data_IF_863246107271
#
_entry.id   IF_863246107271
#
_cell.length_a   1.000
_cell.length_b   1.000
_cell.length_c   1.000
_cell.angle_alpha   90.00
_cell.angle_beta   90.00
_cell.angle_gamma   90.00
#
_symmetry.space_group_name_H-M   'P 1'
#
loop_
_entity.id
_entity.type
_entity.pdbx_description
1 polymer ?
#
# COMPACT_ATOMS: atom_id res chain seq x y z
N UNK A 1 -16.46 -0.81 15.97
CA UNK A 1 -17.03 0.17 17.17
C UNK A 1 -15.92 0.74 17.89
N UNK A 2 -14.57 0.16 18.51
CA UNK A 2 -13.79 0.37 19.70
C UNK A 2 -13.12 1.80 19.05
N UNK A 3 -12.56 1.93 17.37
CA UNK A 3 -12.56 3.12 16.82
C UNK A 3 -13.22 4.32 17.01
N UNK A 4 -14.58 3.85 17.13
CA UNK A 4 -15.66 5.28 17.13
C UNK A 4 -15.38 5.31 18.50
N UNK A 5 -15.59 4.18 19.26
CA UNK A 5 -15.22 4.50 20.82
C UNK A 5 -14.13 5.69 20.98
N UNK A 6 -13.19 5.35 21.04
CA UNK A 6 -11.86 6.14 20.98
C UNK A 6 -11.82 7.88 20.62
N UNK A 7 -12.56 8.31 19.33
CA UNK A 7 -12.85 9.35 18.94
C UNK A 7 -13.47 10.02 19.69
N UNK A 8 -14.91 9.83 19.94
CA UNK A 8 -15.78 10.08 21.48
C UNK A 8 -15.45 10.33 22.08
N UNK A 9 -14.33 9.51 23.13
CA UNK A 9 -14.02 10.15 24.31
C UNK A 9 -12.23 10.95 24.29
N UNK A 10 -12.13 11.33 22.78
CA UNK A 10 -10.52 11.94 22.53
C UNK A 10 -11.12 13.03 21.99
N UNK A 11 -12.12 13.18 21.46
CA UNK A 11 -13.00 14.80 20.99
C UNK A 11 -12.28 16.20 21.53
N UNK A 12 -12.20 15.93 22.42
CA UNK A 12 -11.84 17.58 23.25
C UNK A 12 -10.01 17.83 23.05
N UNK A 13 -9.51 16.66 22.21
CA UNK A 13 -7.74 17.16 22.52
C UNK A 13 -7.20 16.79 21.36
N UNK A 14 -5.92 16.93 20.98
CA UNK A 14 -5.80 16.22 19.68
C UNK A 14 -5.18 14.94 19.71
N UNK A 15 -6.03 13.91 19.12
CA UNK A 15 -5.48 12.36 18.96
C UNK A 15 -5.09 11.92 17.69
N UNK A 16 -4.26 11.13 18.01
CA UNK A 16 -3.53 10.29 16.57
C UNK A 16 -4.68 8.92 17.00
N UNK A 17 -5.15 8.20 15.38
CA UNK A 17 -5.99 6.69 15.31
C UNK A 17 -5.43 6.21 14.59
N UNK A 18 -4.50 5.16 14.62
CA UNK A 18 -4.22 4.25 13.81
C UNK A 18 -5.42 3.23 13.46
N UNK A 19 -6.40 3.03 12.58
CA UNK A 19 -7.14 2.09 12.38
C UNK A 19 -6.81 1.02 11.48
N UNK A 20 -6.35 0.35 12.13
CA UNK A 20 -5.36 -0.93 11.28
C UNK A 20 -7.02 -2.28 11.03
N UNK A 21 -7.94 -2.02 10.65
CA UNK A 21 -9.04 -3.19 10.25
C UNK A 21 -8.24 -4.20 9.30
N UNK A 22 -8.90 -5.28 10.13
CA UNK A 22 -8.37 -6.80 9.34
C UNK A 22 -8.94 -7.18 7.78
N UNK A 23 -10.11 -6.28 7.20
CA UNK A 23 -10.52 -6.39 5.81
C UNK A 23 -9.65 -5.73 4.62
N UNK A 24 -9.54 -6.82 3.78
CA UNK A 24 -10.33 -7.48 3.16
C UNK A 24 -9.83 -8.72 3.48
N UNK A 25 -8.98 -9.04 4.18
CA UNK A 25 -7.91 -10.27 4.52
C UNK A 25 -8.21 -11.03 5.18
N UNK A 26 -8.03 -12.58 4.15
CA UNK A 26 -9.11 -13.92 4.13
C UNK A 26 -8.67 -14.89 5.84
N UNK A 27 -9.74 -15.08 6.04
CA UNK A 27 -9.15 -16.24 6.95
C UNK A 27 -8.27 -17.71 6.48
N UNK A 28 -7.19 -17.47 6.07
CA UNK A 28 -6.54 -18.43 5.62
C UNK A 28 -7.05 -19.83 6.34
N UNK A 29 -7.18 -20.20 7.73
CA UNK A 29 -7.48 -22.02 8.55
C UNK A 29 -8.67 -22.14 7.57
N UNK A 30 -9.71 -21.28 7.53
CA UNK A 30 -11.04 -21.70 7.39
C UNK A 30 -10.93 -21.95 5.87
N UNK A 31 -10.43 -20.86 5.14
CA UNK A 31 -10.04 -20.94 3.75
C UNK A 31 -9.34 -22.43 2.97
N UNK A 32 -8.14 -22.77 4.09
CA UNK A 32 -7.62 -23.89 3.79
C UNK A 32 -8.54 -25.43 3.82
N UNK A 33 -9.50 -25.10 5.31
CA UNK A 33 -10.05 -26.58 5.50
C UNK A 33 -11.70 -26.41 4.23
N UNK A 34 -12.07 -25.51 3.73
CA UNK A 34 -13.03 -25.40 3.05
C UNK A 34 -13.43 -24.49 1.44
N UNK A 35 -12.36 -23.89 1.15
CA UNK A 35 -12.26 -23.24 -0.25
C UNK A 35 -12.99 -21.72 0.08
N UNK A 36 -13.30 -21.33 0.96
CA UNK A 36 -14.07 -20.40 1.53
C UNK A 36 -13.64 -19.28 2.34
N UNK A 37 -12.41 -18.95 2.38
CA UNK A 37 -11.75 -18.16 3.58
C UNK A 37 -12.51 -16.54 3.51
N UNK A 38 -12.90 -16.26 2.71
CA UNK A 38 -13.91 -15.03 2.90
C UNK A 38 -15.08 -14.86 3.94
N UNK A 39 -14.95 -14.77 4.64
CA UNK A 39 -16.06 -14.78 5.46
C UNK A 39 -16.41 -13.64 6.15
N UNK A 40 -17.76 -13.71 6.07
CA UNK A 40 -18.35 -12.06 6.02
C UNK A 40 -20.00 -12.65 6.96
N UNK A 41 -20.65 -11.94 7.31
CA UNK A 41 -21.60 -12.36 8.11
C UNK A 41 -23.07 -12.28 7.26
N UNK A 42 -22.74 -11.66 6.07
CA UNK A 42 -24.10 -11.94 5.21
C UNK A 42 -23.13 -11.51 3.50
N UNK A 43 -23.64 -11.91 3.10
CA UNK A 43 -23.09 -11.64 1.19
C UNK A 43 -23.58 -10.31 0.85
N UNK A 44 -24.88 -9.82 1.81
CA UNK A 44 -25.66 -8.55 1.17
C UNK A 44 -25.77 -8.61 -0.38
N UNK A 45 -26.21 -7.43 -0.65
CA UNK A 45 -26.37 -7.45 -2.48
C UNK A 45 -25.50 -8.10 -3.30
N UNK A 46 -24.46 -9.40 -3.11
CA UNK A 46 -23.92 -10.04 -3.92
C UNK A 46 -24.49 -11.58 -3.33
N UNK A 47 -25.22 -11.51 -3.08
CA UNK A 47 -26.10 -12.87 -2.49
C UNK A 47 -26.58 -14.11 -3.65
N UNK A 48 -27.33 -13.49 -4.66
CA UNK A 48 -27.60 -13.77 -5.80
C UNK A 48 -26.90 -13.35 -6.97
N UNK A 49 -25.76 -13.34 -7.09
CA UNK A 49 -25.02 -13.19 -7.87
C UNK A 49 -24.12 -14.86 -8.60
N UNK A 50 -24.13 -14.69 -9.59
CA UNK A 50 -23.68 -16.08 -10.37
C UNK A 50 -22.20 -16.09 -10.20
N UNK A 51 -21.78 -16.09 -8.50
CA UNK A 51 -20.14 -15.70 -8.64
C UNK A 51 -19.80 -16.60 -7.62
N UNK A 52 -18.55 -17.25 -7.55
CA UNK A 52 -18.48 -18.23 -6.30
C UNK A 52 -18.09 -17.13 -5.32
N UNK A 53 -18.50 -18.46 -4.67
CA UNK A 53 -18.53 -17.92 -3.12
C UNK A 53 -17.40 -17.00 -2.11
N UNK A 54 -16.07 -17.20 -2.45
CA UNK A 54 -14.59 -16.41 -2.40
C UNK A 54 -15.33 -15.14 -3.12
N UNK A 55 -15.77 -14.88 -3.67
CA UNK A 55 -15.85 -13.69 -4.67
C UNK A 55 -16.64 -12.73 -3.96
N UNK A 56 -17.81 -13.33 -4.22
CA UNK A 56 -19.02 -12.73 -3.22
C UNK A 56 -18.85 -12.40 -1.99
N UNK A 57 -18.06 -12.96 -0.69
CA UNK A 57 -17.40 -12.59 0.23
C UNK A 57 -16.16 -11.61 0.09
N UNK A 58 -15.81 -11.27 -0.87
CA UNK A 58 -14.25 -10.65 -0.99
C UNK A 58 -15.43 -8.94 -1.34
N UNK A 59 -15.77 -8.98 -2.51
CA UNK A 59 -17.23 -8.17 -2.72
C UNK A 59 -17.20 -7.55 -1.24
N UNK A 60 -18.07 -8.48 -0.21
CA UNK A 60 -19.04 -7.94 1.03
C UNK A 60 -18.17 -7.64 1.42
N UNK A 61 -16.80 -7.89 1.83
CA UNK A 61 -15.57 -7.60 2.91
C UNK A 61 -15.53 -5.92 2.46
N UNK A 62 -14.92 -5.95 1.61
CA UNK A 62 -14.75 -4.21 0.62
C UNK A 62 -16.09 -3.43 1.14
N UNK A 63 -17.19 -4.21 0.64
CA UNK A 63 -17.99 -2.97 1.26
C UNK A 63 -18.52 -3.14 2.33
N UNK A 64 -18.18 -3.81 3.70
CA UNK A 64 -18.01 -3.36 4.87
C UNK A 64 -17.14 -2.50 5.31
N UNK A 65 -15.66 -2.85 4.68
CA UNK A 65 -14.90 -2.10 5.17
C UNK A 65 -15.07 -0.35 4.30
N UNK A 66 -15.98 0.29 3.72
CA UNK A 66 -16.44 1.50 3.02
C UNK A 66 -17.26 2.06 3.80
N UNK A 67 -18.30 0.96 4.40
CA UNK A 67 -19.18 1.16 5.35
C UNK A 67 -18.64 1.81 6.61
N UNK A 68 -17.86 0.78 7.20
CA UNK A 68 -17.41 1.30 8.31
C UNK A 68 -16.61 2.36 8.13
N UNK A 69 -15.79 2.94 7.04
CA UNK A 69 -15.24 4.32 7.22
C UNK A 69 -16.24 4.84 6.80
N UNK A 70 -17.00 4.95 6.26
CA UNK A 70 -18.30 5.78 6.29
C UNK A 70 -18.50 6.60 7.73
N UNK A 71 -18.85 5.57 8.74
CA UNK A 71 -19.46 5.45 10.06
C UNK A 71 -18.43 6.02 10.65
N UNK A 72 -17.36 5.95 10.48
CA UNK A 72 -16.28 6.82 11.17
C UNK A 72 -16.25 8.45 10.56
N UNK A 73 -16.16 8.59 9.14
CA UNK A 73 -16.34 9.82 8.67
C UNK A 73 -17.64 10.59 9.10
N UNK A 74 -18.50 10.19 9.16
CA UNK A 74 -20.06 10.57 9.45
C UNK A 74 -20.12 11.52 11.00
N UNK A 75 -18.98 9.92 11.78
CA UNK A 75 -18.93 10.51 13.49
C UNK A 75 -18.20 11.56 13.63
N UNK A 76 -17.38 12.00 12.90
CA UNK A 76 -16.22 13.40 13.07
C UNK A 76 -16.96 14.49 12.78
N UNK A 77 -18.00 14.22 11.17
CA UNK A 77 -18.98 15.48 11.09
C UNK A 77 -20.12 15.70 12.45
N UNK A 78 -20.74 14.58 12.87
CA UNK A 78 -21.73 14.95 14.26
C UNK A 78 -20.80 15.01 15.32
N UNK A 79 -19.63 15.23 15.37
CA UNK A 79 -19.03 15.78 16.71
C UNK A 79 -18.40 16.94 16.42
N UNK A 80 -18.86 17.46 15.13
CA UNK A 80 -17.89 18.76 14.54
C UNK A 80 -16.82 19.14 14.71
N UNK A 81 -15.80 17.77 14.28
CA UNK A 81 -14.33 17.80 14.41
C UNK A 81 -13.50 17.54 13.12
N UNK A 82 -14.26 17.47 11.95
CA UNK A 82 -14.37 17.12 10.67
C UNK A 82 -12.87 17.97 9.98
N UNK A 83 -13.29 19.22 10.25
CA UNK A 83 -12.80 20.07 9.52
C UNK A 83 -11.06 20.73 10.28
N UNK A 84 -10.82 19.83 11.58
CA UNK A 84 -9.52 19.62 11.93
C UNK A 84 -9.32 18.14 12.13
N UNK A 85 -9.44 17.54 11.50
CA UNK A 85 -9.05 16.02 11.36
C UNK A 85 -8.47 15.93 9.95
N UNK A 86 -6.97 14.95 10.23
CA UNK A 86 -6.73 14.61 8.83
C UNK A 86 -6.83 13.27 8.41
N UNK A 87 -7.34 12.81 7.60
CA UNK A 87 -7.48 11.36 7.18
C UNK A 87 -6.17 11.19 5.86
N UNK A 88 -5.90 10.31 6.42
CA UNK A 88 -4.88 9.31 5.08
C UNK A 88 -5.45 8.12 5.11
N UNK A 89 -5.79 7.21 4.29
CA UNK A 89 -6.90 5.68 4.22
C UNK A 89 -5.61 5.16 2.80
N UNK A 90 -5.08 4.25 3.01
CA UNK A 90 -4.36 3.35 2.02
C UNK A 90 -4.50 1.76 2.59
N UNK A 91 -3.89 1.14 1.75
CA UNK A 91 -3.82 -0.87 2.06
C UNK A 91 -1.89 -0.63 2.30
N UNK A 92 -1.89 -1.80 2.93
CA UNK A 92 -0.43 -2.56 3.11
C UNK A 92 0.32 -3.03 2.13
N UNK A 93 -0.19 -3.93 1.04
CA UNK A 93 0.08 -4.70 0.31
C UNK A 93 -0.69 -4.37 -1.27
N UNK A 94 -0.60 -5.06 -2.12
CA UNK A 94 -1.70 -5.51 -3.93
C UNK A 94 -2.92 -6.43 -2.71
N UNK A 95 -3.29 -6.61 -3.52
CA UNK A 95 -4.16 -7.75 -3.56
C UNK A 95 -3.52 -9.26 -3.56
N UNK A 96 -4.88 -10.33 -2.84
CA UNK A 96 -4.39 -11.50 -2.84
C UNK A 96 -5.21 -13.00 -3.37
N UNK A 97 -4.81 -13.61 -3.52
CA UNK A 97 -5.35 -14.86 -3.65
C UNK A 97 -5.89 -15.60 -2.56
N UNK A 98 -5.40 -15.45 -1.17
CA UNK A 98 -6.21 -16.37 0.07
C UNK A 98 -7.62 -16.26 0.29
N UNK A 99 -7.55 -17.06 1.07
CA UNK A 99 -8.75 -18.00 1.06
C UNK A 99 -9.86 -17.88 0.60
N UNK A 100 -9.43 -18.27 -1.09
CA UNK A 100 -10.13 -18.46 -2.60
C UNK A 100 -10.60 -17.15 -3.08
N UNK A 101 -10.32 -16.08 -2.88
CA UNK A 101 -10.02 -14.73 -3.49
C UNK A 101 -9.71 -14.98 -4.62
N UNK A 102 -9.82 -14.56 -5.92
CA UNK A 102 -9.09 -14.33 -6.93
C UNK A 102 -9.04 -12.95 -7.70
N UNK A 103 -7.97 -12.25 -7.80
CA UNK A 103 -7.53 -11.25 -7.89
C UNK A 103 -8.15 -10.48 -9.52
N UNK A 104 -7.82 -12.04 -10.36
CA UNK A 104 -8.19 -11.51 -11.45
C UNK A 104 -9.78 -11.15 -11.91
N UNK A 105 -10.58 -11.78 -10.87
CA UNK A 105 -11.85 -11.78 -11.01
C UNK A 105 -12.48 -10.25 -10.78
N UNK A 106 -11.86 -9.30 -10.35
CA UNK A 106 -12.25 -8.02 -10.45
C UNK A 106 -11.03 -6.94 -10.45
N UNK A 107 -10.21 -7.69 -11.47
CA UNK A 107 -9.10 -6.69 -12.27
C UNK A 107 -8.68 -5.89 -10.89
N UNK A 108 -8.47 -6.58 -9.92
CA UNK A 108 -8.26 -5.82 -8.41
C UNK A 108 -6.46 -5.01 -8.28
N UNK A 109 -5.84 -5.38 -8.95
CA UNK A 109 -4.59 -4.86 -9.12
C UNK A 109 -4.39 -3.90 -10.92
N UNK A 110 -5.68 -4.05 -11.16
CA UNK A 110 -5.70 -3.04 -12.96
C UNK A 110 -4.81 -3.21 -13.72
N UNK A 111 -4.06 -2.70 -14.50
CA UNK A 111 -3.24 -2.96 -15.82
C UNK A 111 -1.77 -3.35 -15.06
N UNK A 112 -1.58 -3.15 -13.46
CA UNK A 112 -0.45 -3.74 -12.67
C UNK A 112 -0.17 -4.89 -12.50
N UNK A 113 1.46 -5.21 -12.94
CA UNK A 113 1.59 -7.01 -12.46
C UNK A 113 2.04 -7.35 -11.12
N UNK A 114 1.59 -8.79 -11.16
CA UNK A 114 1.87 -9.10 -10.17
C UNK A 114 0.85 -8.40 -8.90
N UNK A 115 0.69 -9.43 -7.12
CA UNK A 115 0.17 -9.79 -6.47
C UNK A 115 0.80 -9.33 -5.22
N UNK A 116 -0.13 -9.81 -3.95
CA UNK A 116 0.45 -9.89 -2.39
C UNK A 116 1.51 -10.64 -2.90
N UNK A 117 3.28 -10.44 -2.21
CA UNK A 117 4.68 -11.08 -2.27
C UNK A 117 5.19 -10.80 -3.38
N UNK A 118 4.51 -9.99 -4.48
CA UNK A 118 5.24 -9.43 -5.57
C UNK A 118 6.22 -8.32 -5.08
N UNK A 119 6.85 -7.76 -5.89
CA UNK A 119 7.67 -6.71 -6.17
C UNK A 119 7.34 -5.98 -7.21
N UNK A 120 6.49 -6.79 -8.45
CA UNK A 120 5.77 -5.82 -8.89
C UNK A 120 4.67 -4.68 -8.54
N UNK A 121 4.69 -3.40 -9.53
CA UNK A 121 3.68 -2.61 -9.23
C UNK A 121 2.17 -3.32 -8.58
N UNK A 122 1.70 -3.70 -8.98
CA UNK A 122 0.22 -4.50 -8.33
C UNK A 122 1.10 -5.49 -6.87
N UNK A 123 2.06 -5.57 -6.91
CA UNK A 123 2.17 -6.08 -4.84
C UNK A 123 2.14 -5.06 -4.38
N UNK A 124 2.82 -3.73 -4.55
CA UNK A 124 3.53 -3.22 -3.92
C UNK A 124 2.82 -1.20 -4.51
N UNK A 125 1.67 -1.26 -5.34
CA UNK A 125 1.46 0.14 -5.60
C UNK A 125 -0.02 0.04 -4.89
N UNK A 126 -0.55 0.95 -4.08
CA UNK A 126 -1.82 0.80 -2.99
C UNK A 126 -2.21 1.77 -3.50
N UNK A 127 -3.93 1.75 -3.16
CA UNK A 127 -4.44 3.17 -2.95
C UNK A 127 -4.10 4.02 -2.28
N UNK A 128 -4.24 5.39 -2.26
CA UNK A 128 -3.84 6.65 -1.07
C UNK A 128 -4.42 7.63 -1.82
N UNK A 129 -5.58 7.74 0.11
CA UNK A 129 -6.23 8.94 -0.25
C UNK A 129 -6.07 10.07 1.27
N UNK A 130 -5.70 10.88 1.03
CA UNK A 130 -5.88 11.95 2.05
C UNK A 130 -6.84 13.33 1.82
N UNK A 131 -7.36 13.29 2.95
CA UNK A 131 -8.21 14.33 3.32
C UNK A 131 -7.78 15.38 4.83
N UNK A 132 -7.30 16.39 3.88
CA UNK A 132 -6.72 17.69 4.67
C UNK A 132 -7.66 19.04 4.63
N UNK A 133 -9.17 19.12 5.46
CA UNK A 133 -9.74 20.68 4.76
C UNK A 133 -8.84 21.89 4.90
N UNK A 134 -9.17 22.38 4.32
CA UNK A 134 -8.19 23.59 3.95
C UNK A 134 -7.01 23.54 3.52
N UNK A 135 -6.33 22.79 3.50
CA UNK A 135 -4.88 22.51 3.15
C UNK A 135 -4.71 21.96 1.91
N UNK A 136 -5.41 20.63 1.57
CA UNK A 136 -5.64 19.45 0.22
C UNK A 136 -6.22 20.05 -0.26
N UNK A 137 -5.94 20.34 -1.81
CA UNK A 137 -7.48 21.29 -2.60
C UNK A 137 -8.33 19.65 -2.50
N UNK A 138 -9.57 19.94 -2.58
CA UNK A 138 -10.41 18.65 -3.00
C UNK A 138 -10.71 18.13 -4.12
N UNK A 139 -10.39 17.24 -4.48
CA UNK A 139 -10.82 16.39 -5.68
C UNK A 139 -9.34 16.23 -6.65
N UNK A 140 -8.40 16.98 -5.78
CA UNK A 140 -7.09 16.80 -6.77
C UNK A 140 -6.50 15.55 -7.03
N UNK A 141 -5.86 14.57 -7.95
CA UNK A 141 -4.74 14.16 -8.24
C UNK A 141 -3.56 14.08 -7.94
N UNK A 142 -2.52 13.60 -7.60
CA UNK A 142 -1.21 13.78 -7.66
C UNK A 142 -0.40 11.99 -7.76
N UNK A 143 0.63 12.79 -9.01
CA UNK A 143 1.14 11.29 -9.83
C UNK A 143 2.77 11.10 -8.17
N UNK A 144 2.69 12.60 -7.73
CA UNK A 144 4.36 12.10 -7.01
C UNK A 144 4.66 10.44 -5.82
N UNK A 145 5.50 10.39 -6.50
CA UNK A 145 5.43 8.83 -5.91
C UNK A 145 6.35 9.12 -4.74
N UNK A 146 5.73 8.08 -3.59
CA UNK A 146 6.54 8.35 -2.42
C UNK A 146 6.10 6.40 -1.93
N UNK A 147 6.44 6.46 -0.65
CA UNK A 147 6.47 5.19 0.41
C UNK A 147 6.05 4.96 1.77
N UNK A 148 5.51 4.15 2.21
CA UNK A 148 5.25 4.38 3.72
C UNK A 148 5.92 5.07 4.33
N UNK A 149 7.05 4.30 4.14
CA UNK A 149 8.23 5.00 5.28
C UNK A 149 8.05 6.53 5.49
N UNK A 150 7.74 7.35 4.17
CA UNK A 150 7.50 8.96 4.12
C UNK A 150 6.61 9.10 5.25
N UNK A 151 5.49 8.44 5.37
CA UNK A 151 4.45 8.66 6.83
C UNK A 151 4.57 9.14 8.08
N UNK A 152 5.67 8.93 8.33
CA UNK A 152 6.46 8.98 9.58
C UNK A 152 7.10 9.84 9.39
N UNK A 153 8.30 11.26 9.00
CA UNK A 153 8.31 12.15 8.72
C UNK A 153 7.48 13.29 8.39
N UNK A 154 6.34 13.25 7.62
CA UNK A 154 4.97 13.57 7.05
C UNK A 154 4.33 14.19 8.73
N UNK A 155 3.96 12.85 9.06
CA UNK A 155 2.95 13.27 10.29
C UNK A 155 3.95 13.57 11.65
N UNK A 156 4.96 13.56 11.62
CA UNK A 156 6.12 14.58 12.64
C UNK A 156 6.00 16.27 12.05
N UNK A 157 5.97 16.49 10.77
CA UNK A 157 5.96 18.05 10.82
C UNK A 157 4.94 18.62 10.65
N UNK A 158 3.71 17.95 10.40
CA UNK A 158 1.76 17.68 10.66
C UNK A 158 1.90 18.20 12.11
N UNK A 159 2.23 17.45 12.87
CA UNK A 159 2.45 18.09 13.85
C UNK A 159 3.11 18.90 15.02
N UNK A 160 4.15 19.42 14.02
CA UNK A 160 5.36 20.59 14.56
C UNK A 160 6.31 19.79 15.12
N UNK A 161 6.77 18.64 15.03
CA UNK A 161 7.78 18.24 15.38
C UNK A 161 8.74 17.57 14.86
N UNK A 162 9.95 17.28 14.63
CA UNK A 162 11.11 16.78 14.02
C UNK A 162 11.18 14.73 14.11
N UNK A 163 11.73 14.14 13.43
CA UNK A 163 11.95 12.80 13.86
C UNK A 163 13.43 12.74 14.47
N UNK A 164 13.47 11.52 15.39
CA UNK A 164 14.57 11.39 16.17
C UNK A 164 15.72 11.29 15.63
N UNK A 165 16.00 10.95 14.63
CA UNK A 165 17.26 10.35 14.19
C UNK A 165 16.90 10.37 12.61
N UNK A 166 18.17 10.08 11.69
CA UNK A 166 18.02 9.90 9.97
C UNK A 166 16.90 8.62 10.32
N UNK A 167 16.65 8.53 8.74
CA UNK A 167 15.57 8.12 8.11
C UNK A 167 15.42 7.86 7.09
N UNK A 168 14.91 6.84 6.00
CA UNK A 168 14.55 6.58 4.70
C UNK A 168 13.72 7.63 4.30
N UNK A 169 12.95 8.01 5.06
CA UNK A 169 11.13 8.52 4.11
C UNK A 169 11.96 9.92 4.35
N UNK A 170 10.99 10.89 3.49
CA UNK A 170 10.91 12.33 3.64
C UNK A 170 9.30 12.94 3.71
N UNK A 171 9.37 14.02 4.33
CA UNK A 171 7.95 14.49 4.20
C UNK A 171 7.25 14.61 2.94
N UNK A 172 6.25 14.70 2.95
CA UNK A 172 5.41 14.82 1.29
C UNK A 172 4.44 15.84 2.04
N UNK A 173 4.53 16.57 3.23
CA UNK A 173 3.57 18.02 3.38
C UNK A 173 3.55 19.03 2.06
N UNK A 174 5.01 19.57 1.20
CA UNK A 174 4.65 20.03 0.31
C UNK A 174 4.00 19.14 -0.87
N UNK A 175 3.79 18.38 -1.35
CA UNK A 175 2.96 17.60 -1.98
C UNK A 175 1.46 17.98 -1.28
N UNK A 176 1.34 17.51 -0.75
CA UNK A 176 -0.12 17.79 -0.17
C UNK A 176 -0.74 19.03 -0.45
N UNK A 177 0.66 20.28 -0.12
CA UNK A 177 0.08 21.25 0.40
C UNK A 177 0.33 22.01 -1.01
N UNK A 178 0.20 21.20 -2.72
CA UNK A 178 0.52 21.56 -4.20
C UNK A 178 1.68 22.30 -4.32
N UNK A 179 2.99 22.29 -3.41
CA UNK A 179 3.95 23.06 -3.87
C UNK A 179 5.17 21.89 -4.41
N UNK A 180 6.10 22.25 -4.74
CA UNK A 180 7.21 21.79 -5.11
C UNK A 180 7.86 20.84 -4.20
N UNK A 181 8.30 19.78 -4.92
CA UNK A 181 8.95 18.46 -4.19
C UNK A 181 9.42 17.94 -4.31
N UNK A 182 10.74 17.82 -3.44
CA UNK A 182 12.15 16.78 -3.92
C UNK A 182 11.51 15.32 -4.12
N UNK A 183 11.99 14.99 -5.54
CA UNK A 183 11.61 13.76 -5.89
C UNK A 183 12.97 12.69 -5.02
N UNK A 184 12.42 11.21 -4.31
CA UNK A 184 13.53 10.37 -4.14
C UNK A 184 14.63 10.01 -5.35
N UNK A 185 15.75 10.18 -4.82
CA UNK A 185 16.53 9.43 -5.54
C UNK A 185 16.34 8.20 -6.03
N UNK A 186 15.60 7.09 -5.14
CA UNK A 186 15.18 5.75 -5.41
C UNK A 186 14.25 5.59 -4.37
N UNK A 187 13.19 4.02 -4.39
CA UNK A 187 12.59 3.96 -3.33
C UNK A 187 13.01 2.22 -3.41
N UNK A 188 13.17 1.62 -2.42
CA UNK A 188 13.52 0.13 -2.52
C UNK A 188 12.68 -0.72 -1.32
N UNK A 189 12.85 -1.60 -2.11
CA UNK A 189 12.24 -3.04 -1.22
C UNK A 189 12.75 -4.18 -1.22
N UNK A 190 12.58 -5.20 -0.31
CA UNK A 190 13.15 -6.61 0.02
C UNK A 190 11.43 -7.53 0.19
N UNK A 191 11.95 -8.71 -0.57
CA UNK A 191 10.70 -9.56 0.51
C UNK A 191 11.94 -10.88 0.74
N UNK A 192 11.47 -11.02 2.15
CA UNK A 192 12.49 -12.36 2.60
C UNK A 192 11.67 -13.77 2.70
N UNK A 193 10.36 -13.57 2.50
CA UNK A 193 9.84 -14.88 2.31
C UNK A 193 9.43 -15.89 1.22
N UNK A 194 10.43 -17.06 1.16
CA UNK A 194 9.90 -18.09 -0.17
C UNK A 194 11.23 -18.02 -0.81
N UNK A 195 12.40 -16.56 -1.36
CA UNK A 195 13.22 -16.33 -2.28
C UNK A 195 13.47 -14.74 -1.37
N UNK A 196 14.70 -14.42 -1.84
CA UNK A 196 15.23 -13.19 -1.40
C UNK A 196 15.12 -12.60 -2.49
N UNK A 197 14.07 -11.85 -2.31
CA UNK A 197 13.43 -10.78 -3.97
C UNK A 197 13.81 -9.14 -3.39
N UNK A 198 13.94 -8.26 -4.75
CA UNK A 198 14.56 -7.35 -4.23
C UNK A 198 14.18 -5.90 -5.63
N UNK A 199 13.39 -5.09 -5.40
CA UNK A 199 12.87 -3.88 -5.81
C UNK A 199 13.25 -2.53 -5.11
N UNK A 200 13.15 -1.92 -6.59
CA UNK A 200 13.64 -0.25 -6.68
C UNK A 200 13.20 0.47 -7.59
N UNK A 201 12.34 1.50 -7.09
CA UNK A 201 11.34 2.97 -8.16
C UNK A 201 12.19 3.74 -8.38
N UNK A 202 12.66 4.03 -9.53
CA UNK A 202 13.26 5.35 -9.49
C UNK A 202 13.19 6.23 -10.81
N UNK A 203 12.54 7.59 -10.79
CA UNK A 203 12.62 8.84 -11.97
C UNK A 203 11.77 7.70 -12.74
N UNK A 204 11.48 7.14 -13.92
CA UNK A 204 10.24 6.79 -15.09
C UNK A 204 10.63 4.95 -14.56
N UNK A 205 11.70 4.42 -14.26
CA UNK A 205 12.24 3.26 -13.88
C UNK A 205 11.51 2.25 -12.53
N UNK A 206 12.18 1.24 -13.14
CA UNK A 206 12.02 -0.05 -11.85
C UNK A 206 12.77 -1.19 -12.40
N UNK A 207 13.43 -1.56 -11.41
CA UNK A 207 14.35 -2.70 -11.23
C UNK A 207 13.92 -3.58 -9.75
N UNK A 208 13.77 -4.67 -10.60
CA UNK A 208 13.14 -6.41 -9.87
C UNK A 208 14.19 -7.00 -10.23
N UNK A 209 14.91 -8.03 -9.16
CA UNK A 209 15.12 -9.23 -8.72
C UNK A 209 14.29 -9.94 -7.99
N UNK A 210 13.75 -11.28 -8.69
CA UNK A 210 13.02 -12.22 -8.05
C UNK A 210 13.89 -13.56 -7.32
N UNK A 211 15.18 -13.02 -6.93
CA UNK A 211 15.88 -13.96 -6.20
C UNK A 211 16.92 -13.90 -6.53
N UNK A 212 18.07 -14.02 -5.76
CA UNK A 212 19.63 -13.93 -6.02
C UNK A 212 20.50 -14.39 -7.35
N UNK A 213 19.94 -15.57 -7.61
CA UNK A 213 20.17 -16.17 -9.05
C UNK A 213 19.50 -15.64 -9.82
N UNK A 214 18.78 -14.87 -9.73
CA UNK A 214 17.44 -14.60 -11.30
C UNK A 214 18.34 -12.86 -11.64
N UNK A 215 18.36 -12.69 -13.16
CA UNK A 215 18.83 -11.47 -13.58
C UNK A 215 18.18 -10.49 -12.91
N UNK A 216 18.77 -9.18 -12.85
CA UNK A 216 17.87 -8.27 -12.66
C UNK A 216 16.64 -7.41 -14.23
N UNK A 217 15.60 -7.54 -13.92
CA UNK A 217 14.81 -7.04 -14.90
C UNK A 217 14.81 -5.50 -14.30
N UNK A 218 14.41 -4.94 -15.93
CA UNK A 218 13.83 -3.26 -15.79
C UNK A 218 12.75 -3.28 -17.01
N UNK A 219 12.26 -2.51 -15.72
CA UNK A 219 10.56 -1.40 -16.63
C UNK A 219 10.63 0.10 -16.77
N UNK A 220 10.15 0.33 -17.92
CA UNK A 220 9.85 1.61 -17.57
C UNK A 220 8.21 1.84 -17.06
N UNK A 221 8.21 2.15 -16.48
CA UNK A 221 7.17 1.95 -15.88
C UNK A 221 5.65 3.15 -15.82
N UNK A 222 6.36 4.45 -16.57
CA UNK A 222 5.06 5.17 -17.06
C UNK A 222 4.47 4.69 -18.41
N UNK A 223 5.20 4.39 -18.72
CA UNK A 223 4.78 3.95 -20.28
C UNK A 223 4.66 2.22 -20.19
N UNK A 224 4.60 1.48 -19.59
CA UNK A 224 4.73 0.26 -19.42
C UNK A 224 3.96 -0.18 -17.47
N UNK A 225 2.67 0.24 -17.34
CA UNK A 225 2.44 0.04 -15.86
C UNK A 225 2.08 -1.39 -16.12
N UNK A 226 1.96 -2.59 -17.05
CA UNK A 226 2.31 -3.88 -16.45
C UNK A 226 3.41 -4.77 -16.71
N UNK A 227 4.37 -3.49 -16.63
CA UNK A 227 5.96 -4.24 -16.70
C UNK A 227 5.29 -5.49 -17.44
N UNK A 228 5.56 -5.53 -18.80
CA UNK A 228 5.31 -6.17 -19.23
C UNK A 228 6.83 -6.56 -20.73
N UNK A 229 7.64 -5.36 -21.06
CA UNK A 229 8.56 -5.51 -21.14
C UNK A 229 10.21 -5.28 -20.39
N UNK A 230 10.62 -6.55 -19.95
CA UNK A 230 11.88 -6.06 -19.69
C UNK A 230 12.78 -5.81 -20.56
N UNK A 231 13.60 -4.84 -20.05
CA UNK A 231 14.35 -3.99 -21.06
C UNK A 231 15.93 -3.99 -20.62
N UNK A 232 16.20 -5.29 -19.86
CA UNK A 232 17.40 -5.46 -18.90
C UNK A 232 18.44 -5.43 -19.98
N UNK A 233 18.45 -6.08 -21.01
CA UNK A 233 18.95 -6.62 -22.50
C UNK A 233 19.43 -5.12 -23.08
N UNK A 234 18.30 -4.20 -23.30
CA UNK A 234 18.66 -3.10 -24.04
C UNK A 234 18.93 -1.56 -23.10
N UNK A 235 19.19 -2.21 -21.90
CA UNK A 235 20.11 -0.93 -21.06
C UNK A 235 20.42 -1.46 -19.55
N UNK A 236 21.69 -2.31 -20.47
CA UNK A 236 22.79 -2.45 -19.16
C UNK A 236 23.24 -1.86 -18.34
N UNK A 237 23.31 -0.41 -18.71
CA UNK A 237 23.64 0.57 -17.61
C UNK A 237 23.02 0.88 -16.64
N UNK A 238 21.40 0.86 -16.74
CA UNK A 238 20.61 0.85 -15.90
C UNK A 238 20.35 -0.88 -14.99
N UNK A 239 20.91 -1.73 -15.08
CA UNK A 239 21.10 -2.75 -14.83
C UNK A 239 22.27 -2.38 -13.50
N UNK A 240 23.24 -2.30 -13.78
CA UNK A 240 24.11 -1.74 -13.28
C UNK A 240 23.96 -0.71 -12.07
N UNK A 241 23.13 0.37 -12.54
CA UNK A 241 22.58 1.34 -11.44
C UNK A 241 21.75 0.99 -10.07
N UNK A 242 20.87 -0.31 -10.80
CA UNK A 242 20.20 -0.46 -10.13
C UNK A 242 20.99 -1.83 -9.43
N UNK A 243 21.70 -3.04 -9.85
CA UNK A 243 22.67 -3.70 -8.94
C UNK A 243 23.34 -3.02 -7.57
N UNK A 244 24.06 -1.69 -7.85
CA UNK A 244 24.71 -1.19 -6.64
C UNK A 244 23.66 -0.78 -5.62
N UNK A 245 22.54 -0.06 -5.71
CA UNK A 245 21.49 0.30 -5.15
C UNK A 245 21.23 -1.32 -3.79
N UNK A 246 20.99 -2.23 -4.95
CA UNK A 246 20.53 -3.39 -4.24
C UNK A 246 21.79 -4.12 -3.49
N UNK A 247 22.69 -3.52 -3.25
CA UNK A 247 24.24 -3.98 -2.94
C UNK A 247 24.10 -2.71 -1.67
N UNK A 248 23.90 -1.73 -1.54
CA UNK A 248 24.48 -0.41 -0.88
C UNK A 248 22.81 0.01 -0.17
N UNK A 249 21.79 -0.37 -0.38
CA UNK A 249 20.35 0.28 -0.02
C UNK A 249 20.13 -0.01 1.10
N UNK A 250 20.90 -1.61 1.68
CA UNK A 250 20.20 -1.84 2.63
C UNK A 250 21.69 -2.59 3.98
N UNK A 251 20.98 -2.61 5.03
CA UNK A 251 21.72 -2.80 5.98
C UNK A 251 21.35 -4.21 6.80
N UNK A 252 22.32 -5.23 6.89
CA UNK A 252 22.13 -6.33 7.48
C UNK A 252 21.46 -6.45 8.92
N UNK A 253 20.34 -7.72 8.96
CA UNK A 253 19.35 -7.84 10.05
C UNK A 253 19.56 -9.56 10.53
N UNK A 254 20.20 -8.88 11.45
CA UNK A 254 19.91 -10.76 12.47
C UNK A 254 18.95 -11.18 12.26
N UNK A 255 17.74 -10.74 12.71
CA UNK A 255 16.23 -11.20 12.79
C UNK A 255 16.11 -11.29 10.95
N UNK A 256 16.13 -10.30 9.97
CA UNK A 256 15.94 -11.10 8.63
C UNK A 256 17.14 -11.22 8.20
N UNK A 257 17.77 -12.30 8.25
CA UNK A 257 19.38 -12.35 7.30
C UNK A 257 18.30 -13.00 6.13
N UNK A 258 19.78 -12.09 4.64
CA UNK A 258 19.81 -13.10 3.35
C UNK A 258 19.45 -14.65 3.67
N UNK A 259 18.40 -15.12 2.84
CA UNK A 259 18.65 -16.69 2.53
C UNK A 259 18.55 -16.80 1.24
N UNK A 260 19.05 -17.85 1.04
CA UNK A 260 19.47 -18.27 -0.93
C UNK A 260 18.07 -19.11 -0.69
N UNK A 261 16.84 -19.27 -1.55
CA UNK A 261 15.98 -19.88 -1.92
C UNK A 261 16.62 -21.41 -2.09
#
# INVERSE_FOLDING_TARGET
EKGLQFVRENKDKPFFLYYSVTLPHANNEYGRDTGDGMQVPDYGVYANKDWANPQKGHAAMIGLLDSDFGRLTKLLDDLGIADNTIIFFTSDNGPHREGGADPDFFDSNGPLRGIKRDLYDGGIRVPMIVRWPGKVKPGSVSDFVWAFWDFAPTAAEIAGTSMPGEIDGQSIVPTLLGKDQREHEYLYWEFHERAFKQGVRFGEWKGVRNDLDKPIEIYHVTEDLGEEKNLAEEKPDLVEKVKGWFESARTESEHWPVKKG
#
